data_IF_636361708185
#
_entry.id   IF_636361708185
#
_cell.length_a   1.000
_cell.length_b   1.000
_cell.length_c   1.000
_cell.angle_alpha   90.00
_cell.angle_beta   90.00
_cell.angle_gamma   90.00
#
_symmetry.space_group_name_H-M   'P 1'
#
loop_
_entity.id
_entity.type
_entity.pdbx_description
1 polymer ?
#
# COMPACT_ATOMS: atom_id res chain seq x y z
N UNK A 1 2.65 -3.75 4.59
CA UNK A 1 2.96 -2.14 4.52
C UNK A 1 1.71 -0.92 4.09
N UNK A 2 1.35 -1.17 4.78
CA UNK A 2 -0.33 0.11 4.08
C UNK A 2 0.25 1.27 3.65
N UNK A 3 -0.12 1.49 2.62
CA UNK A 3 0.04 2.93 2.17
C UNK A 3 -0.82 3.67 2.88
N UNK A 4 0.42 4.16 3.85
CA UNK A 4 0.00 5.55 4.32
C UNK A 4 0.03 7.21 2.98
N UNK A 5 0.39 6.55 2.15
CA UNK A 5 -0.15 7.46 0.47
C UNK A 5 -1.34 8.08 0.38
N UNK A 6 -2.21 7.36 0.77
CA UNK A 6 -3.12 7.58 0.29
C UNK A 6 -4.17 8.72 1.10
N UNK A 7 -3.74 8.70 2.31
CA UNK A 7 -4.33 9.85 3.16
C UNK A 7 -2.96 11.06 3.69
N UNK A 8 -1.86 10.55 2.90
CA UNK A 8 -0.71 11.36 3.55
C UNK A 8 -0.25 12.43 2.59
N UNK A 9 -0.19 12.45 1.17
CA UNK A 9 0.23 13.26 0.15
C UNK A 9 -1.06 14.97 0.44
N UNK A 10 -2.43 14.64 0.83
CA UNK A 10 -3.03 15.28 1.15
C UNK A 10 -3.38 16.26 2.48
N UNK A 11 -2.45 15.38 4.03
CA UNK A 11 -2.88 15.60 4.88
C UNK A 11 -1.40 16.58 4.83
N UNK A 12 -0.67 16.87 4.29
CA UNK A 12 0.66 17.46 5.06
C UNK A 12 0.70 18.57 4.62
N UNK A 13 -0.22 19.42 3.63
CA UNK A 13 -0.13 20.90 3.36
C UNK A 13 -1.04 21.35 4.65
N UNK A 14 0.40 21.80 5.48
CA UNK A 14 0.12 23.40 6.18
C UNK A 14 1.04 24.09 6.71
N UNK A 15 0.91 25.45 6.29
CA UNK A 15 1.02 27.01 6.37
C UNK A 15 1.87 27.69 5.80
N UNK A 16 2.03 28.62 4.67
CA UNK A 16 1.85 30.34 4.60
C UNK A 16 3.13 30.55 4.71
N UNK A 17 2.83 31.62 3.18
CA UNK A 17 3.51 33.14 2.91
C UNK A 17 4.69 32.93 1.64
N UNK A 18 4.11 33.70 0.94
CA UNK A 18 4.27 34.70 -0.21
C UNK A 18 5.58 34.96 -0.07
N UNK A 19 6.84 35.16 -1.49
CA UNK A 19 7.40 35.71 -1.89
C UNK A 19 7.14 36.14 -3.01
N UNK A 20 6.75 37.51 -3.85
CA UNK A 20 6.93 37.79 -5.17
C UNK A 20 8.77 38.44 -5.47
N UNK A 21 8.93 37.36 -6.98
CA UNK A 21 9.80 37.76 -7.39
C UNK A 21 9.56 38.50 -9.34
N UNK A 22 9.65 40.01 -9.68
CA UNK A 22 9.29 40.03 -10.40
C UNK A 22 10.40 39.63 -11.27
N UNK A 23 10.23 38.71 -12.41
CA UNK A 23 11.53 38.87 -13.70
C UNK A 23 10.54 38.88 -14.82
N UNK A 24 11.42 40.01 -15.28
CA UNK A 24 10.61 40.53 -16.73
C UNK A 24 11.04 39.38 -18.12
N UNK A 25 10.05 38.96 -18.44
CA UNK A 25 10.43 38.01 -20.24
C UNK A 25 9.23 38.49 -21.30
N UNK A 26 10.24 39.06 -21.67
CA UNK A 26 9.39 39.75 -22.98
C UNK A 26 8.66 39.04 -24.35
N UNK A 27 7.37 38.54 -24.31
CA UNK A 27 6.82 38.28 -25.63
C UNK A 27 5.19 39.27 -25.61
N UNK A 28 5.04 40.11 -26.68
CA UNK A 28 5.12 40.36 -28.05
C UNK A 28 3.57 39.64 -28.57
N UNK A 29 2.64 40.94 -28.15
CA UNK A 29 1.55 40.31 -28.83
C UNK A 29 0.21 39.79 -27.65
N UNK A 30 -1.08 40.04 -28.09
CA UNK A 30 -2.21 39.86 -27.00
C UNK A 30 -2.56 38.68 -27.41
N UNK A 31 -1.64 37.52 -27.06
CA UNK A 31 -2.31 36.42 -27.32
C UNK A 31 -2.70 35.15 -25.84
N UNK A 32 -3.73 34.79 -25.71
CA UNK A 32 -4.37 34.02 -24.66
C UNK A 32 -2.82 33.32 -23.76
N UNK A 33 -3.03 33.59 -22.58
CA UNK A 33 -1.32 33.03 -21.73
C UNK A 33 -1.94 31.75 -21.39
N UNK A 34 -3.23 31.17 -22.25
CA UNK A 34 -3.82 29.73 -22.11
C UNK A 34 -2.71 29.06 -22.51
N UNK A 35 -2.73 28.96 -24.16
CA UNK A 35 -1.87 28.96 -24.80
C UNK A 35 -0.36 27.90 -24.52
N UNK A 36 0.30 28.48 -23.74
CA UNK A 36 1.29 28.09 -23.00
C UNK A 36 1.22 27.11 -22.35
N UNK A 37 0.31 26.55 -21.81
CA UNK A 37 0.32 25.31 -20.77
C UNK A 37 -0.84 24.27 -21.21
N UNK A 38 -1.84 24.75 -22.09
CA UNK A 38 -2.17 23.91 -22.87
C UNK A 38 -1.92 22.56 -23.32
N UNK A 39 -1.84 21.08 -22.92
CA UNK A 39 -1.61 19.99 -23.42
C UNK A 39 -0.84 19.26 -22.13
N UNK A 40 -0.20 17.93 -22.88
CA UNK A 40 0.09 16.83 -21.82
C UNK A 40 1.09 17.37 -21.60
N UNK A 41 2.05 17.33 -19.95
CA UNK A 41 3.17 17.37 -19.83
C UNK A 41 3.66 16.20 -18.76
N UNK A 42 5.00 15.84 -19.05
CA UNK A 42 5.12 14.58 -18.81
C UNK A 42 6.18 14.87 -17.75
N UNK A 43 6.30 13.99 -16.55
CA UNK A 43 7.23 14.07 -15.06
C UNK A 43 8.54 14.26 -15.69
N UNK A 44 10.01 15.23 -15.16
CA UNK A 44 11.23 15.08 -16.24
C UNK A 44 12.37 15.48 -15.02
N UNK A 45 12.06 15.34 -13.71
CA UNK A 45 13.46 15.90 -12.46
C UNK A 45 12.59 16.35 -11.10
N UNK A 46 12.82 16.48 -10.33
CA UNK A 46 12.35 17.18 -9.08
C UNK A 46 12.44 16.21 -7.66
N UNK A 47 12.29 16.42 -6.83
CA UNK A 47 12.62 15.84 -5.25
C UNK A 47 11.43 15.47 -5.00
N UNK A 48 11.02 14.41 -3.99
CA UNK A 48 9.75 14.08 -3.22
C UNK A 48 10.17 13.32 -1.76
N UNK A 49 9.06 13.97 -0.86
CA UNK A 49 9.81 13.77 0.10
C UNK A 49 11.35 13.83 0.78
N UNK A 50 12.04 15.01 0.63
CA UNK A 50 13.70 15.30 0.26
C UNK A 50 14.43 14.34 -0.85
N UNK A 51 14.26 13.92 -0.68
CA UNK A 51 15.09 12.67 -2.32
C UNK A 51 14.97 12.71 -3.23
N UNK A 52 15.86 13.03 -4.39
CA UNK A 52 15.91 13.24 -6.10
C UNK A 52 15.39 12.17 -6.70
N UNK A 53 14.78 12.23 -7.44
CA UNK A 53 13.96 11.51 -8.15
C UNK A 53 14.60 11.26 -9.69
N UNK A 54 15.76 10.41 -9.41
CA UNK A 54 16.66 10.31 -10.67
C UNK A 54 15.89 9.73 -11.84
N UNK A 55 16.49 9.57 -13.07
CA UNK A 55 15.90 8.89 -13.94
C UNK A 55 16.30 7.28 -13.78
N UNK A 56 16.77 6.95 -13.15
CA UNK A 56 17.05 5.38 -12.81
C UNK A 56 15.58 5.16 -12.29
N UNK A 57 15.19 5.92 -10.94
CA UNK A 57 14.06 5.71 -9.68
C UNK A 57 12.69 5.98 -10.98
N UNK A 58 12.96 6.63 -11.73
CA UNK A 58 11.28 7.16 -12.72
C UNK A 58 11.65 5.92 -13.71
N UNK A 59 12.34 5.34 -14.20
CA UNK A 59 12.39 4.23 -15.03
C UNK A 59 11.77 3.26 -14.58
N UNK A 60 12.62 2.77 -12.92
CA UNK A 60 11.97 1.97 -12.54
C UNK A 60 10.43 1.79 -12.18
N UNK A 61 9.86 2.84 -11.86
CA UNK A 61 8.81 3.26 -11.75
C UNK A 61 7.11 3.32 -13.21
N UNK A 62 7.86 3.35 -13.86
CA UNK A 62 7.28 3.29 -15.50
C UNK A 62 7.51 1.63 -15.88
N UNK A 63 8.46 1.01 -15.07
CA UNK A 63 8.19 -0.20 -15.58
C UNK A 63 7.48 -1.14 -14.84
N UNK A 64 7.21 -0.52 -13.72
CA UNK A 64 5.99 -0.87 -12.50
C UNK A 64 4.34 -0.33 -12.93
N UNK A 65 4.37 0.11 -14.29
CA UNK A 65 3.52 1.14 -14.60
C UNK A 65 2.66 2.42 -13.84
N UNK A 66 3.66 3.32 -13.16
CA UNK A 66 3.44 3.74 -12.27
C UNK A 66 4.07 5.09 -13.26
N UNK A 67 2.96 6.05 -13.40
CA UNK A 67 3.26 7.36 -14.49
C UNK A 67 3.28 9.33 -13.49
N UNK A 68 3.76 9.59 -13.87
CA UNK A 68 3.66 11.10 -13.25
C UNK A 68 3.77 11.98 -14.32
N UNK A 69 2.33 12.90 -14.52
CA UNK A 69 1.13 13.17 -15.78
C UNK A 69 0.72 14.26 -15.51
N UNK A 70 0.49 15.73 -15.94
CA UNK A 70 -0.41 16.41 -16.22
C UNK A 70 -0.65 16.57 -17.65
N UNK A 71 -2.72 16.66 -17.32
CA UNK A 71 -2.66 17.26 -18.56
C UNK A 71 -3.64 18.77 -18.25
N UNK A 72 -3.73 19.82 -18.97
CA UNK A 72 -4.26 20.78 -19.15
C UNK A 72 -5.16 20.82 -20.23
N UNK A 73 -6.07 20.66 -20.29
CA UNK A 73 -7.10 21.21 -21.18
C UNK A 73 -7.54 22.91 -21.56
N UNK A 74 -7.98 22.94 -22.64
CA UNK A 74 -8.41 23.81 -23.41
C UNK A 74 -9.49 24.97 -22.64
N UNK A 75 -10.60 23.82 -22.22
CA UNK A 75 -11.81 24.06 -21.22
C UNK A 75 -11.25 24.58 -19.91
N UNK A 76 -9.95 24.89 -19.57
CA UNK A 76 -9.75 25.12 -18.04
C UNK A 76 -10.05 23.82 -17.34
N UNK A 77 -10.25 22.63 -17.23
CA UNK A 77 -10.14 21.27 -16.88
C UNK A 77 -8.73 20.97 -16.94
N UNK A 78 -8.54 19.35 -16.10
CA UNK A 78 -7.35 18.85 -16.48
C UNK A 78 -7.36 17.69 -15.42
N UNK A 79 -5.82 16.64 -15.70
CA UNK A 79 -5.87 16.15 -14.91
C UNK A 79 -4.37 15.81 -14.36
N UNK A 80 -4.33 15.42 -12.68
CA UNK A 80 -2.79 15.56 -12.22
C UNK A 80 -2.84 14.01 -12.18
N UNK A 81 -1.86 13.18 -12.37
CA UNK A 81 -1.60 11.83 -12.05
C UNK A 81 -0.09 11.65 -11.23
N UNK A 82 -0.35 11.19 -10.16
CA UNK A 82 0.61 11.07 -9.71
C UNK A 82 0.69 9.21 -9.56
N UNK A 83 1.57 9.02 -9.73
CA UNK A 83 1.83 7.22 -9.59
C UNK A 83 0.51 6.42 -9.32
N UNK A 84 -0.36 6.64 -9.92
CA UNK A 84 -2.05 5.85 -9.84
C UNK A 84 -2.74 6.94 -9.08
N UNK A 85 -2.20 8.14 -8.59
CA UNK A 85 -3.01 8.85 -7.75
C UNK A 85 -3.44 9.90 -8.29
N UNK A 86 -4.79 9.58 -9.23
CA UNK A 86 -5.12 10.66 -10.51
C UNK A 86 -6.66 11.06 -10.20
N UNK A 87 -6.22 12.54 -9.79
CA UNK A 87 -7.11 13.57 -9.18
C UNK A 87 -7.37 14.40 -10.56
N UNK A 88 -8.87 14.59 -10.56
CA UNK A 88 -9.21 15.79 -11.35
C UNK A 88 -9.02 17.13 -11.48
N UNK A 89 -8.36 18.26 -12.25
CA UNK A 89 -8.13 19.64 -11.32
C UNK A 89 -8.93 20.46 -11.96
N UNK A 90 -8.87 21.76 -11.83
CA UNK A 90 -9.45 22.99 -12.91
C UNK A 90 -8.08 24.00 -12.62
N UNK A 91 -7.96 24.41 -13.77
CA UNK A 91 -6.47 24.99 -14.08
C UNK A 91 -7.07 27.10 -14.58
N UNK A 92 -6.47 27.95 -13.98
CA UNK A 92 -6.33 29.03 -15.14
C UNK A 92 -4.55 29.88 -15.05
N UNK A 93 -4.41 30.15 -16.26
CA UNK A 93 -3.73 31.01 -16.65
C UNK A 93 -3.46 32.30 -16.04
N UNK A 94 -2.52 32.43 -14.92
CA UNK A 94 -2.56 33.91 -14.36
C UNK A 94 -1.87 34.95 -15.28
N UNK A 95 -0.89 34.53 -16.15
CA UNK A 95 0.07 35.33 -17.08
C UNK A 95 0.55 34.44 -17.93
N UNK A 96 1.44 34.87 -18.63
CA UNK A 96 2.15 34.07 -19.69
C UNK A 96 3.16 32.99 -18.97
N UNK A 97 3.27 33.07 -17.82
CA UNK A 97 4.29 31.74 -16.94
C UNK A 97 4.23 31.42 -15.55
N UNK A 98 2.67 31.75 -15.51
CA UNK A 98 2.58 31.16 -14.55
C UNK A 98 0.84 30.70 -14.49
N UNK A 99 0.58 29.01 -14.10
CA UNK A 99 -0.76 28.79 -14.10
C UNK A 99 -1.02 28.43 -12.53
N UNK A 100 -2.53 28.60 -12.28
CA UNK A 100 -2.27 27.70 -11.02
C UNK A 100 -3.63 26.87 -11.64
N UNK A 101 -3.15 25.69 -10.54
CA UNK A 101 -4.24 24.21 -10.68
C UNK A 101 -4.99 24.39 -9.55
N UNK A 102 -6.35 23.62 -9.42
CA UNK A 102 -6.62 22.99 -8.10
C UNK A 102 -7.38 22.24 -8.01
N UNK A 103 -7.38 20.71 -7.26
CA UNK A 103 -7.73 19.90 -6.75
C UNK A 103 -7.97 19.93 -5.55
N UNK A 104 -9.62 19.34 -4.93
CA UNK A 104 -9.82 18.85 -4.07
C UNK A 104 -9.60 20.40 -2.46
N UNK A 105 -10.33 21.18 -3.27
CA UNK A 105 -10.03 22.71 -2.90
C UNK A 105 -8.85 23.44 -2.47
N UNK A 106 -8.10 22.57 -2.77
CA UNK A 106 -6.31 23.35 -2.74
C UNK A 106 -5.99 24.12 -3.97
N UNK A 107 -4.83 25.50 -3.85
CA UNK A 107 -4.55 25.69 -5.26
C UNK A 107 -3.46 25.69 -4.93
N UNK A 108 -2.57 25.55 -6.47
CA UNK A 108 -0.98 25.51 -6.29
C UNK A 108 -0.45 26.32 -8.38
N UNK A 109 0.09 27.10 -7.64
CA UNK A 109 1.03 27.95 -8.35
C UNK A 109 1.97 27.15 -9.33
N UNK A 110 1.93 26.50 -10.71
CA UNK A 110 3.20 26.37 -11.23
C UNK A 110 3.37 27.47 -12.20
N UNK A 111 5.08 27.12 -12.47
CA UNK A 111 5.94 28.69 -12.94
C UNK A 111 6.39 27.64 -14.49
N UNK A 112 6.18 28.29 -15.43
CA UNK A 112 6.80 27.75 -16.83
C UNK A 112 8.37 28.55 -16.78
N UNK A 113 9.56 27.74 -16.64
CA UNK A 113 10.43 28.08 -16.89
C UNK A 113 11.78 27.47 -17.52
N UNK A 114 12.01 27.74 -18.28
CA UNK A 114 13.09 27.31 -19.56
C UNK A 114 12.00 25.84 -20.04
N UNK A 115 11.27 26.72 -20.38
CA UNK A 115 9.76 25.28 -21.27
C UNK A 115 9.61 24.58 -20.05
N UNK A 116 9.37 24.51 -19.32
CA UNK A 116 9.12 23.06 -17.80
C UNK A 116 8.35 24.05 -16.87
N UNK A 117 7.00 23.20 -16.76
CA UNK A 117 6.54 23.29 -15.87
C UNK A 117 7.05 23.27 -14.47
N UNK A 118 6.96 23.63 -13.53
CA UNK A 118 7.80 23.49 -12.10
C UNK A 118 6.84 24.05 -10.84
N UNK A 119 6.27 22.79 -10.26
CA UNK A 119 5.52 22.70 -8.79
C UNK A 119 6.51 22.94 -7.72
N UNK A 120 6.29 23.58 -7.25
CA UNK A 120 7.19 23.78 -5.72
C UNK A 120 5.93 23.27 -4.61
N UNK A 121 5.84 22.47 -3.51
CA UNK A 121 5.06 22.57 -2.31
C UNK A 121 6.06 21.97 -1.47
N UNK A 122 6.24 22.80 -0.37
CA UNK A 122 6.71 22.50 1.07
C UNK A 122 7.98 22.04 0.83
N UNK A 123 8.87 22.45 -0.18
CA UNK A 123 10.23 21.86 -0.13
C UNK A 123 10.46 20.98 -1.15
N UNK A 124 9.46 19.97 -1.80
CA UNK A 124 9.31 19.16 -2.44
C UNK A 124 9.36 19.95 -4.03
N UNK A 125 9.79 19.11 -5.09
CA UNK A 125 9.98 20.11 -5.84
C UNK A 125 9.19 19.10 -7.57
N UNK A 126 8.30 19.21 -8.49
CA UNK A 126 7.88 18.40 -9.79
C UNK A 126 8.22 19.17 -10.71
N UNK A 127 8.87 18.77 -11.50
CA UNK A 127 9.65 19.15 -12.82
C UNK A 127 9.25 18.45 -14.28
N UNK A 128 8.15 19.51 -14.66
CA UNK A 128 7.64 18.27 -16.55
C UNK A 128 7.64 19.30 -17.65
N UNK A 129 7.99 18.37 -18.58
CA UNK A 129 8.15 18.75 -20.24
C UNK A 129 7.17 18.39 -20.64
N UNK A 130 6.97 19.42 -21.52
CA UNK A 130 5.91 19.49 -22.47
C UNK A 130 6.00 18.09 -23.46
N UNK A 131 4.78 16.76 -23.37
CA UNK A 131 5.00 15.91 -24.48
C UNK A 131 4.32 16.48 -25.71
N UNK A 132 5.04 15.68 -26.52
CA UNK A 132 4.56 15.81 -28.04
C UNK A 132 3.35 15.07 -28.29
N UNK A 133 3.37 13.94 -27.25
CA UNK A 133 2.20 12.73 -27.45
C UNK A 133 1.62 13.38 -26.42
N UNK A 134 -0.58 13.18 -26.65
CA UNK A 134 -1.62 13.25 -25.77
C UNK A 134 -1.03 11.88 -24.70
N UNK A 135 -1.33 12.42 -23.46
CA UNK A 135 -1.27 11.18 -22.58
C UNK A 135 -2.52 11.16 -21.73
N UNK A 136 -3.32 11.07 -22.30
CA UNK A 136 -4.80 11.08 -21.98
C UNK A 136 -4.93 9.62 -21.40
N UNK A 137 -4.91 8.71 -22.64
CA UNK A 137 -4.73 7.34 -22.31
C UNK A 137 -4.33 6.66 -21.18
N UNK A 138 -3.06 7.06 -21.13
CA UNK A 138 -2.06 6.55 -19.98
C UNK A 138 -3.00 7.02 -18.79
N UNK A 139 -2.96 7.99 -17.91
CA UNK A 139 -3.77 8.74 -17.26
C UNK A 139 -5.30 8.10 -17.04
N UNK A 140 -5.83 7.84 -17.99
CA UNK A 140 -7.05 6.80 -18.24
C UNK A 140 -6.93 5.35 -17.64
N UNK A 141 -5.66 4.91 -18.11
CA UNK A 141 -5.43 3.66 -17.79
C UNK A 141 -5.04 3.29 -16.01
N UNK A 142 -4.50 4.59 -15.64
CA UNK A 142 -3.83 4.59 -14.17
C UNK A 142 -5.13 4.94 -13.23
N UNK A 143 -6.45 5.52 -13.94
CA UNK A 143 -7.58 5.60 -13.08
C UNK A 143 -8.50 4.31 -12.68
N UNK A 144 -8.18 3.39 -14.33
CA UNK A 144 -9.10 2.27 -14.22
C UNK A 144 -8.36 1.34 -13.35
N UNK A 145 -7.00 1.69 -13.09
CA UNK A 145 -6.16 0.68 -12.23
C UNK A 145 -6.40 0.84 -10.56
N UNK A 146 -6.40 2.31 -9.97
CA UNK A 146 -7.09 2.90 -8.72
C UNK A 146 -8.53 2.43 -8.37
N UNK A 147 -9.10 2.49 -9.64
CA UNK A 147 -10.46 2.19 -8.86
C UNK A 147 -10.56 0.47 -8.74
N UNK A 148 -10.20 -0.28 -9.80
CA UNK A 148 -10.10 -1.65 -9.28
C UNK A 148 -9.16 -2.01 -8.19
N UNK A 149 -8.13 -1.24 -7.51
CA UNK A 149 -7.96 -1.65 -6.23
C UNK A 149 -8.62 -0.86 -5.16
N UNK A 150 -9.51 0.01 -5.19
CA UNK A 150 -10.32 0.47 -4.58
C UNK A 150 -11.92 -0.38 -4.44
N UNK A 151 -11.93 -1.00 -5.54
CA UNK A 151 -13.38 -2.07 -5.55
C UNK A 151 -13.03 -3.15 -5.16
N UNK A 152 -11.29 -3.70 -5.24
CA UNK A 152 -11.18 -4.60 -3.88
C UNK A 152 -10.81 -4.52 -2.89
N UNK A 153 -10.78 -3.27 -2.31
CA UNK A 153 -10.53 -2.24 -1.24
C UNK A 153 -12.13 -2.10 -0.23
N UNK A 154 -12.81 -2.16 -1.63
CA UNK A 154 -14.24 -1.91 -0.82
C UNK A 154 -15.53 -3.20 -0.70
N UNK A 155 -14.96 -3.89 -2.02
CA UNK A 155 -15.21 -5.28 -1.84
C UNK A 155 -14.79 -6.28 -0.29
N UNK A 156 -13.73 -5.91 0.37
CA UNK A 156 -14.23 -6.04 1.28
C UNK A 156 -14.67 -5.26 2.36
N UNK A 157 -15.88 -5.84 1.94
CA UNK A 157 -17.32 -5.15 2.82
C UNK A 157 -17.17 -5.05 4.36
N UNK A 158 -17.86 -4.57 5.18
CA UNK A 158 -18.01 -4.49 6.67
C UNK A 158 -18.23 -5.06 7.61
N UNK A 159 -17.75 -6.90 7.06
CA UNK A 159 -18.32 -7.73 7.51
C UNK A 159 -17.84 -8.84 8.80
N UNK A 160 -17.50 -8.12 9.83
CA UNK A 160 -17.55 -8.61 11.03
C UNK A 160 -15.80 -9.16 11.22
N UNK A 161 -15.36 -8.57 12.37
CA UNK A 161 -14.49 -9.41 12.95
C UNK A 161 -15.51 -10.60 13.45
N UNK A 162 -15.06 -12.13 13.10
CA UNK A 162 -15.93 -12.98 13.87
C UNK A 162 -14.55 -13.53 14.29
N UNK A 163 -15.62 -14.47 15.83
CA UNK A 163 -14.51 -15.67 16.12
C UNK A 163 -15.41 -16.25 16.76
N UNK A 164 -14.97 -17.97 16.66
CA UNK A 164 -16.37 -18.66 16.95
C UNK A 164 -15.62 -19.57 18.15
N UNK A 165 -15.96 -20.38 19.19
CA UNK A 165 -14.70 -21.28 19.99
C UNK A 165 -14.73 -22.96 19.37
N UNK A 166 -14.04 -23.46 19.21
CA UNK A 166 -14.15 -24.48 19.14
C UNK A 166 -13.70 -25.32 19.74
N UNK A 167 -15.00 -26.00 20.77
CA UNK A 167 -15.55 -26.55 21.75
C UNK A 167 -15.85 -28.67 21.52
N UNK A 168 -14.64 -29.29 22.12
CA UNK A 168 -13.53 -29.16 22.82
C UNK A 168 -12.60 -28.53 22.04
N UNK A 169 -11.40 -27.56 22.73
CA UNK A 169 -10.15 -27.11 21.99
C UNK A 169 -9.75 -28.60 21.45
N UNK A 170 -8.90 -28.25 20.44
CA UNK A 170 -7.71 -29.12 19.96
C UNK A 170 -6.86 -28.91 20.51
N UNK A 171 -6.13 -30.20 20.69
CA UNK A 171 -5.05 -30.03 21.36
C UNK A 171 -3.66 -30.58 20.21
N UNK A 172 -2.98 -29.62 20.07
CA UNK A 172 -1.46 -29.89 18.68
C UNK A 172 -0.76 -30.73 19.66
N UNK A 173 -0.24 -30.18 20.46
CA UNK A 173 0.84 -30.85 21.23
C UNK A 173 0.69 -30.85 22.95
N UNK A 174 1.19 -31.85 23.87
CA UNK A 174 0.98 -31.83 25.16
C UNK A 174 2.07 -33.06 25.89
N UNK A 175 3.62 -32.38 25.60
CA UNK A 175 4.49 -33.04 26.14
C UNK A 175 5.17 -32.16 26.87
N UNK A 176 6.61 -33.34 27.74
CA UNK A 176 7.69 -32.43 28.30
C UNK A 176 8.09 -31.13 27.57
N UNK A 177 7.80 -30.54 26.61
CA UNK A 177 8.33 -29.71 25.91
C UNK A 177 7.48 -27.92 25.78
N UNK A 178 6.37 -28.93 25.35
CA UNK A 178 5.04 -27.93 25.13
C UNK A 178 4.43 -28.23 25.60
N UNK A 179 2.94 -27.38 25.35
CA UNK A 179 1.09 -27.32 25.19
C UNK A 179 1.32 -27.08 23.89
N UNK A 180 0.35 -26.82 23.50
CA UNK A 180 -0.13 -26.20 22.24
C UNK A 180 -1.50 -26.75 21.98
N UNK A 181 -2.63 -25.85 22.14
CA UNK A 181 -4.01 -26.12 21.81
C UNK A 181 -4.55 -25.00 20.84
N UNK A 182 -5.57 -25.68 20.00
CA UNK A 182 -6.55 -24.37 19.21
C UNK A 182 -7.35 -24.47 19.50
N UNK A 183 -8.15 -22.94 19.65
CA UNK A 183 -9.01 -22.48 21.17
C UNK A 183 -10.44 -22.07 19.72
N UNK A 184 -10.46 -21.36 19.16
CA UNK A 184 -10.98 -20.64 18.19
C UNK A 184 -10.68 -20.51 16.77
N UNK A 185 -12.49 -20.50 16.05
CA UNK A 185 -11.36 -19.59 14.43
C UNK A 185 -12.00 -18.41 14.50
N UNK A 186 -10.96 -17.24 13.85
CA UNK A 186 -11.21 -16.26 13.68
C UNK A 186 -11.44 -15.38 12.33
N UNK A 187 -11.94 -14.81 12.14
CA UNK A 187 -11.92 -13.45 10.71
C UNK A 187 -11.16 -12.55 11.64
N UNK A 188 -10.56 -11.67 11.44
CA UNK A 188 -9.67 -10.25 11.95
C UNK A 188 -10.99 -8.40 11.30
N UNK A 189 -10.13 -8.19 11.64
CA UNK A 189 -10.69 -6.47 10.73
C UNK A 189 -9.88 -5.82 9.62
N UNK A 190 -8.74 -7.27 9.47
CA UNK A 190 -8.11 -6.91 7.92
C UNK A 190 -8.62 -7.79 7.04
N UNK A 191 -9.61 -9.16 7.21
CA UNK A 191 -9.88 -10.36 6.48
C UNK A 191 -9.38 -11.29 6.96
N UNK A 192 -8.30 -11.37 7.30
CA UNK A 192 -7.53 -12.68 7.75
C UNK A 192 -8.10 -13.60 8.41
N UNK A 193 -8.04 -14.98 8.17
CA UNK A 193 -8.76 -16.05 8.30
C UNK A 193 -8.41 -17.33 8.91
N UNK A 194 -8.41 -17.71 10.64
CA UNK A 194 -7.43 -18.11 10.83
C UNK A 194 -7.48 -19.00 11.83
N UNK A 195 -6.62 -19.00 13.02
CA UNK A 195 -7.15 -20.06 14.21
C UNK A 195 -5.96 -19.24 15.33
N UNK A 196 -6.74 -19.06 16.37
CA UNK A 196 -6.27 -18.81 17.71
C UNK A 196 -5.54 -20.14 18.65
N UNK A 197 -4.18 -20.00 18.81
CA UNK A 197 -3.39 -21.04 19.05
C UNK A 197 -2.61 -20.62 20.35
N UNK A 198 -2.76 -21.24 21.58
CA UNK A 198 -2.34 -21.22 22.63
C UNK A 198 -1.39 -21.61 22.97
N UNK A 199 -0.62 -21.32 22.90
CA UNK A 199 1.23 -22.13 23.51
C UNK A 199 2.33 -22.21 24.86
N UNK A 200 2.58 -23.05 25.43
CA UNK A 200 3.24 -22.83 26.89
C UNK A 200 4.58 -23.72 26.42
N UNK A 201 5.43 -22.77 26.41
CA UNK A 201 6.49 -23.52 26.15
C UNK A 201 7.28 -23.84 28.08
N UNK A 202 7.06 -25.23 27.87
CA UNK A 202 7.76 -26.36 29.20
C UNK A 202 9.02 -26.48 29.64
N UNK A 203 10.00 -26.17 28.49
CA UNK A 203 11.39 -26.45 28.36
C UNK A 203 12.14 -25.21 29.28
N UNK A 204 13.48 -25.53 29.56
CA UNK A 204 14.51 -24.38 29.89
C UNK A 204 15.23 -23.73 28.88
N UNK A 205 14.76 -23.45 27.68
CA UNK A 205 15.57 -22.83 26.75
C UNK A 205 14.35 -21.77 25.86
N UNK A 206 15.21 -20.95 25.27
CA UNK A 206 14.08 -20.23 24.42
C UNK A 206 13.92 -21.33 23.23
N UNK A 207 12.30 -20.59 22.68
CA UNK A 207 11.97 -21.91 22.05
C UNK A 207 11.22 -20.89 20.55
N UNK A 208 11.65 -21.26 19.62
CA UNK A 208 10.33 -20.10 18.42
C UNK A 208 9.62 -21.88 17.98
N UNK A 209 8.24 -20.59 17.87
CA UNK A 209 7.33 -22.15 17.34
C UNK A 209 6.67 -21.52 16.29
N UNK A 210 6.42 -22.15 15.07
CA UNK A 210 6.82 -21.82 13.33
C UNK A 210 5.37 -22.58 12.56
N UNK A 211 4.99 -22.06 12.13
CA UNK A 211 3.93 -23.20 10.76
C UNK A 211 5.11 -22.95 9.76
N UNK A 212 5.45 -24.51 9.32
CA UNK A 212 6.52 -24.72 7.77
C UNK A 212 6.04 -24.97 6.57
N UNK A 213 6.37 -24.42 5.98
CA UNK A 213 5.78 -24.70 4.52
C UNK A 213 5.36 -26.10 4.13
N UNK A 214 4.46 -26.50 3.51
CA UNK A 214 3.79 -27.80 3.02
C UNK A 214 3.43 -28.85 4.01
N UNK A 215 2.73 -27.77 5.24
CA UNK A 215 2.33 -28.97 6.61
C UNK A 215 0.99 -28.60 6.71
N UNK A 216 0.69 -27.40 6.14
CA UNK A 216 -0.74 -27.18 6.18
C UNK A 216 -1.45 -27.38 5.03
N UNK A 217 -2.81 -28.24 5.16
CA UNK A 217 -3.67 -28.38 4.40
C UNK A 217 -5.24 -28.17 4.66
N UNK A 218 -5.88 -27.23 4.10
CA UNK A 218 -7.66 -26.71 4.21
C UNK A 218 -8.10 -28.02 2.88
N UNK A 219 -9.24 -29.00 3.67
CA UNK A 219 -9.72 -29.68 3.29
C UNK A 219 -8.71 -30.63 1.88
N UNK A 220 -7.42 -30.93 2.10
CA UNK A 220 -6.83 -31.54 1.34
C UNK A 220 -6.24 -30.42 0.37
N UNK A 221 -6.21 -29.57 0.33
CA UNK A 221 -5.75 -28.36 -0.54
C UNK A 221 -3.96 -27.80 0.35
N UNK A 222 -3.65 -28.29 -0.23
CA UNK A 222 -2.51 -27.07 0.42
C UNK A 222 -2.65 -25.93 0.65
N UNK A 223 -2.36 -25.08 1.51
CA UNK A 223 -2.10 -23.54 1.77
C UNK A 223 -1.29 -23.21 2.66
N UNK A 224 -0.57 -21.96 2.77
CA UNK A 224 0.31 -21.53 3.05
C UNK A 224 0.30 -20.22 4.38
N UNK A 225 0.61 -20.92 5.57
CA UNK A 225 -0.04 -20.18 6.59
C UNK A 225 0.85 -19.30 7.07
N UNK A 226 0.75 -18.46 7.76
CA UNK A 226 1.46 -17.48 8.72
C UNK A 226 1.43 -17.87 10.07
N UNK A 227 2.58 -17.94 10.86
CA UNK A 227 2.76 -18.38 12.16
C UNK A 227 4.03 -18.12 12.81
N UNK A 228 4.09 -17.43 13.79
CA UNK A 228 5.38 -17.41 14.29
C UNK A 228 5.26 -16.90 15.83
N UNK A 229 6.10 -17.85 17.35
CA UNK A 229 5.57 -17.90 18.48
C UNK A 229 7.20 -17.88 19.08
N UNK A 230 8.29 -16.72 19.38
CA UNK A 230 9.52 -16.74 20.20
C UNK A 230 8.82 -16.98 21.61
N UNK A 231 8.97 -17.79 22.58
CA UNK A 231 8.75 -18.08 23.53
C UNK A 231 10.02 -18.20 24.66
N UNK A 232 9.89 -17.49 25.43
CA UNK A 232 10.93 -17.45 26.80
C UNK A 232 10.80 -18.77 27.62
N UNK A 233 11.63 -19.23 28.31
CA UNK A 233 11.51 -20.28 28.88
C UNK A 233 10.40 -20.77 29.79
N UNK A 234 9.42 -21.50 30.24
CA UNK A 234 8.56 -21.33 30.90
C UNK A 234 7.25 -20.55 30.96
N UNK A 235 7.25 -19.97 30.02
CA UNK A 235 6.32 -18.56 29.40
C UNK A 235 5.03 -19.15 28.33
N UNK A 236 3.98 -18.70 28.18
CA UNK A 236 2.62 -18.73 27.41
C UNK A 236 2.60 -17.64 26.35
N UNK A 237 1.59 -17.98 25.10
CA UNK A 237 1.53 -16.84 24.80
C UNK A 237 -0.04 -17.57 23.88
N UNK A 238 -1.42 -16.12 23.48
CA UNK A 238 -1.85 -16.73 22.38
C UNK A 238 -1.58 -15.74 21.26
N UNK A 239 -1.71 -16.58 19.51
CA UNK A 239 -1.31 -16.24 19.12
C UNK A 239 -2.07 -16.70 17.84
N UNK A 240 -1.72 -15.78 17.02
CA UNK A 240 -2.69 -15.98 15.63
C UNK A 240 -2.13 -17.02 14.12
N UNK A 241 -2.86 -17.64 13.95
CA UNK A 241 -1.95 -18.63 12.97
C UNK A 241 -3.33 -18.15 11.80
N UNK A 242 -2.60 -17.66 10.83
CA UNK A 242 -3.39 -17.07 9.17
C UNK A 242 -3.09 -17.91 8.28
N UNK A 243 -4.33 -17.47 7.22
CA UNK A 243 -3.90 -18.11 5.85
C UNK A 243 -3.09 -17.16 4.83
N UNK A 244 -2.91 -17.12 4.13
CA UNK A 244 -2.28 -15.62 3.30
C UNK A 244 -3.66 -15.29 2.66
N UNK A 245 -3.67 -13.70 2.34
CA UNK A 245 -5.13 -13.44 2.38
C UNK A 245 -5.53 -13.75 0.63
N UNK A 246 -6.97 -13.94 0.54
CA UNK A 246 -7.69 -14.32 -0.44
C UNK A 246 -7.34 -15.84 -0.64
N UNK A 247 -6.95 -16.80 0.49
CA UNK A 247 -6.72 -17.77 0.26
C UNK A 247 -8.26 -18.50 0.66
N UNK A 248 -8.82 -17.95 1.23
CA UNK A 248 -10.22 -18.01 2.19
C UNK A 248 -10.93 -17.27 2.28
N UNK A 249 -12.33 -16.80 1.94
CA UNK A 249 -13.47 -16.31 2.11
C UNK A 249 -13.97 -15.95 3.02
N UNK A 250 -14.44 -17.02 4.42
CA UNK A 250 -15.29 -17.37 5.59
C UNK A 250 -14.13 -18.25 6.12
N UNK A 251 -14.83 -17.60 7.41
CA UNK A 251 -14.85 -19.37 8.02
C UNK A 251 -15.27 -21.01 8.21
N UNK A 252 -16.57 -20.73 7.56
CA UNK A 252 -17.05 -21.74 6.64
C UNK A 252 -16.26 -22.74 5.98
N UNK A 253 -15.07 -21.92 5.50
CA UNK A 253 -14.32 -22.61 4.84
C UNK A 253 -13.25 -23.32 5.42
N UNK A 254 -12.63 -23.11 6.84
CA UNK A 254 -12.02 -24.32 7.64
C UNK A 254 -12.36 -25.45 7.80
N UNK A 255 -12.53 -26.05 7.22
CA UNK A 255 -13.04 -27.30 7.26
C UNK A 255 -11.96 -28.55 6.72
N UNK A 256 -11.99 -29.10 7.81
CA UNK A 256 -11.18 -30.45 7.80
C UNK A 256 -9.63 -29.91 7.68
N UNK A 257 -9.20 -28.71 8.41
CA UNK A 257 -8.37 -27.81 8.19
C UNK A 257 -6.83 -28.61 9.22
N UNK A 258 -5.97 -29.48 8.43
CA UNK A 258 -4.75 -29.83 9.01
C UNK A 258 -3.87 -28.65 9.15
N UNK A 259 -3.20 -28.23 10.48
CA UNK A 259 -2.08 -27.33 10.65
C UNK A 259 -0.69 -28.07 11.13
N UNK A 260 0.10 -27.53 10.56
CA UNK A 260 1.77 -27.74 11.29
C UNK A 260 2.43 -27.07 12.06
N UNK A 261 3.20 -27.14 13.23
CA UNK A 261 3.68 -26.36 13.85
C UNK A 261 5.01 -26.93 13.96
N UNK A 262 5.88 -26.52 14.06
CA UNK A 262 7.24 -26.68 14.17
C UNK A 262 8.02 -25.99 15.42
N UNK A 263 8.75 -26.36 16.22
CA UNK A 263 9.78 -25.73 17.31
C UNK A 263 11.14 -26.56 17.34
N UNK A 264 11.94 -24.57 17.05
CA UNK A 264 13.75 -24.67 17.30
C UNK A 264 13.66 -24.00 18.13
N UNK A 265 15.11 -24.42 18.48
CA UNK A 265 16.01 -23.83 19.53
C UNK A 265 15.94 -22.22 19.12
N UNK A 266 15.76 -20.93 19.32
CA UNK A 266 16.16 -19.57 18.81
C UNK A 266 17.85 -18.87 18.96
N UNK A 267 17.78 -19.49 19.56
CA UNK A 267 19.62 -19.19 19.52
C UNK A 267 20.57 -19.95 18.42
N UNK A 268 20.14 -21.27 18.00
CA UNK A 268 20.58 -22.04 17.09
C UNK A 268 20.36 -22.40 15.90
N UNK A 269 18.31 -21.85 15.91
CA UNK A 269 18.13 -22.89 14.44
C UNK A 269 17.97 -23.85 14.42
N UNK A 270 18.39 -25.12 15.81
CA UNK A 270 18.09 -26.43 15.50
C UNK A 270 16.35 -26.81 16.20
N UNK A 271 16.48 -27.41 14.81
CA UNK A 271 15.11 -27.97 15.14
C UNK A 271 14.31 -28.79 16.13
N UNK A 272 13.61 -28.67 17.06
CA UNK A 272 13.54 -29.92 17.91
C UNK A 272 12.32 -30.91 18.12
N UNK A 273 11.55 -30.50 17.47
CA UNK A 273 9.77 -30.68 17.69
C UNK A 273 9.22 -30.53 16.45
N UNK A 274 8.02 -31.26 15.94
CA UNK A 274 7.24 -31.23 14.28
C UNK A 274 6.03 -31.81 15.25
N UNK A 275 4.96 -30.97 15.25
CA UNK A 275 3.66 -31.54 15.94
C UNK A 275 2.59 -30.93 14.43
N UNK A 276 1.59 -32.09 14.72
CA UNK A 276 0.36 -31.57 13.60
C UNK A 276 -1.21 -31.76 14.59
N UNK A 277 -1.84 -31.32 14.08
CA UNK A 277 -3.42 -31.61 14.04
C UNK A 277 -4.50 -31.49 13.28
N UNK A 278 -5.74 -32.22 13.17
CA UNK A 278 -6.75 -31.73 12.33
C UNK A 278 -7.34 -31.93 13.01
N UNK A 279 -7.84 -30.40 12.78
CA UNK A 279 -9.36 -29.64 13.12
C UNK A 279 -10.61 -29.66 12.08
N UNK A 280 -11.61 -30.12 12.76
CA UNK A 280 -12.85 -30.54 12.25
C UNK A 280 -13.43 -29.39 11.59
#
# INVERSE_FOLDING_TARGET
>A
MKTTFKKSVLAFLTCVLALAFALTGCSGGGKDPKANFVGSWQYSGGTLDGEELTDEYMDMLKEWGLNCVLILDEDGTGVLDMFLEVADLKWEAKDATTVTITAEDESHDLKLKDDKLVLEVEGDKLIFTKSDKDLSGTVKKDREAAEKEEEVDEAVEDDDVQSVEISPAVTVADDDLCTITITEKFKDDWGDIGFVVNITNKSDKDLTFYAPSGKTNVNGTMKEPWFSAHLMPSTSATEEFTFSSGELDSLDDLVNTTIGIDAYLTDSYEDVASYSATIA
#
